data_IF_646424771582
#
_entry.id   IF_646424771582
#
_cell.length_a   1.000
_cell.length_b   1.000
_cell.length_c   1.000
_cell.angle_alpha   90.00
_cell.angle_beta   90.00
_cell.angle_gamma   90.00
#
_symmetry.space_group_name_H-M   'P 1'
#
loop_
_entity.id
_entity.type
_entity.pdbx_description
1 polymer ?
#
# COMPACT_ATOMS: atom_id res chain seq x y z
N UNK A 1 62.31 -17.12 -29.59
CA UNK A 1 62.68 -18.14 -28.89
C UNK A 1 63.39 -19.18 -30.36
N UNK A 2 64.01 -18.53 -31.16
CA UNK A 2 64.45 -19.55 -32.39
C UNK A 2 66.24 -20.38 -32.21
N UNK A 3 66.74 -19.61 -30.88
CA UNK A 3 67.94 -19.99 -31.05
C UNK A 3 68.39 -21.76 -30.28
N UNK A 4 67.12 -22.39 -29.91
CA UNK A 4 67.89 -23.56 -28.80
C UNK A 4 67.99 -24.59 -30.00
N UNK A 5 66.99 -24.71 -31.05
CA UNK A 5 67.68 -25.87 -32.73
C UNK A 5 68.79 -26.02 -32.88
N UNK A 6 69.35 -24.89 -33.12
CA UNK A 6 71.18 -24.35 -33.59
C UNK A 6 71.88 -24.85 -32.39
N UNK A 7 71.45 -24.96 -31.41
CA UNK A 7 72.12 -25.03 -30.43
C UNK A 7 72.45 -26.78 -29.72
N UNK A 8 71.36 -27.77 -29.96
CA UNK A 8 71.17 -28.87 -30.16
C UNK A 8 72.00 -29.80 -31.42
N UNK A 9 72.21 -29.12 -32.28
CA UNK A 9 72.78 -29.64 -33.78
C UNK A 9 74.54 -29.76 -33.39
N UNK A 10 75.12 -28.33 -32.76
CA UNK A 10 76.23 -28.46 -32.59
C UNK A 10 76.56 -28.89 -31.22
N UNK A 11 76.01 -29.11 -30.64
CA UNK A 11 76.39 -30.11 -29.32
C UNK A 11 76.32 -31.57 -29.72
N UNK A 12 75.73 -32.05 -30.81
CA UNK A 12 75.96 -33.67 -30.69
C UNK A 12 77.21 -33.16 -31.83
N UNK A 13 77.38 -32.51 -32.62
CA UNK A 13 78.90 -32.57 -33.41
C UNK A 13 79.79 -32.30 -32.38
N UNK A 14 79.77 -31.97 -31.12
CA UNK A 14 80.63 -31.77 -29.91
C UNK A 14 81.13 -33.19 -29.70
N UNK A 15 79.56 -34.05 -29.38
CA UNK A 15 79.93 -35.51 -29.01
C UNK A 15 80.65 -36.12 -30.05
N UNK A 16 80.46 -35.56 -31.17
CA UNK A 16 80.73 -36.87 -32.13
C UNK A 16 82.21 -36.41 -32.98
N UNK A 17 82.98 -35.59 -32.29
CA UNK A 17 84.17 -34.78 -32.90
C UNK A 17 85.40 -36.13 -32.27
N UNK A 18 85.16 -37.19 -31.62
CA UNK A 18 86.36 -37.63 -31.20
C UNK A 18 87.44 -38.47 -31.71
N UNK A 19 88.38 -37.67 -31.95
CA UNK A 19 89.81 -38.44 -32.83
C UNK A 19 89.80 -39.66 -32.03
N UNK A 20 90.49 -40.87 -32.87
CA UNK A 20 91.01 -42.07 -33.30
C UNK A 20 92.31 -41.71 -32.52
N UNK A 21 92.33 -42.17 -31.29
CA UNK A 21 93.62 -42.55 -30.91
C UNK A 21 94.01 -44.25 -30.79
N UNK A 22 94.80 -44.71 -31.16
CA UNK A 22 94.97 -45.90 -31.53
C UNK A 22 95.43 -46.94 -30.24
N UNK A 23 95.01 -47.68 -30.81
CA UNK A 23 94.97 -49.14 -29.99
C UNK A 23 93.76 -49.43 -29.41
N UNK A 24 93.10 -50.69 -29.80
CA UNK A 24 91.70 -51.36 -29.63
C UNK A 24 91.75 -51.60 -28.08
N UNK A 25 90.97 -51.43 -27.35
CA UNK A 25 90.87 -51.75 -26.16
C UNK A 25 89.23 -50.39 -25.68
N UNK A 26 88.02 -50.85 -25.55
CA UNK A 26 87.11 -49.71 -24.53
C UNK A 26 87.27 -49.78 -23.01
N UNK A 27 88.08 -49.15 -22.79
CA UNK A 27 87.98 -49.12 -20.88
C UNK A 27 87.01 -47.29 -20.62
N UNK A 28 86.02 -47.41 -20.28
CA UNK A 28 84.91 -46.53 -19.60
C UNK A 28 85.84 -45.09 -19.04
N UNK A 29 85.78 -44.24 -19.62
CA UNK A 29 85.85 -42.66 -19.33
C UNK A 29 85.05 -41.57 -19.19
N UNK A 30 84.73 -41.45 -17.63
CA UNK A 30 83.58 -40.26 -17.52
C UNK A 30 83.79 -39.28 -18.06
N UNK A 31 82.79 -38.57 -18.71
CA UNK A 31 83.03 -37.51 -19.34
C UNK A 31 81.70 -36.44 -18.60
N UNK A 32 81.90 -35.63 -17.69
CA UNK A 32 80.95 -34.86 -16.92
C UNK A 32 80.47 -33.20 -17.39
N UNK A 33 79.62 -33.46 -17.96
CA UNK A 33 78.93 -32.27 -18.69
C UNK A 33 77.40 -31.84 -17.59
N UNK A 34 77.83 -30.68 -16.89
CA UNK A 34 76.99 -30.07 -15.72
C UNK A 34 75.62 -30.14 -15.96
N UNK A 35 75.12 -30.35 -16.93
CA UNK A 35 73.60 -30.51 -17.26
C UNK A 35 72.93 -32.06 -17.00
N UNK A 36 72.03 -32.08 -16.21
CA UNK A 36 71.56 -33.66 -16.13
C UNK A 36 71.04 -34.28 -17.23
N UNK A 37 69.88 -33.25 -18.16
CA UNK A 37 69.34 -33.88 -19.20
C UNK A 37 70.52 -34.15 -20.51
N UNK A 38 71.20 -33.23 -20.66
CA UNK A 38 72.53 -33.41 -21.56
C UNK A 38 73.41 -34.98 -21.10
N UNK A 39 73.31 -35.62 -20.16
CA UNK A 39 74.23 -36.13 -19.82
C UNK A 39 73.30 -37.84 -20.36
N UNK A 40 71.94 -37.68 -20.08
CA UNK A 40 70.75 -38.85 -20.30
C UNK A 40 70.76 -39.15 -22.04
N UNK A 41 71.06 -37.56 -22.65
CA UNK A 41 71.01 -37.34 -23.71
C UNK A 41 72.60 -38.04 -24.78
N UNK A 42 73.22 -37.40 -24.30
CA UNK A 42 74.65 -37.88 -25.11
C UNK A 42 74.93 -39.58 -24.94
N UNK A 43 74.38 -40.52 -23.29
CA UNK A 43 74.28 -41.24 -22.86
C UNK A 43 73.47 -42.16 -23.99
N UNK A 44 71.64 -41.58 -24.26
CA UNK A 44 71.08 -42.89 -24.86
C UNK A 44 71.64 -42.74 -26.70
N UNK A 45 71.82 -41.61 -26.88
CA UNK A 45 72.73 -41.57 -28.47
C UNK A 45 73.75 -42.29 -29.04
N UNK A 46 75.12 -41.95 -27.71
CA UNK A 46 76.25 -43.08 -27.89
C UNK A 46 76.02 -44.53 -27.39
N UNK A 47 74.71 -45.10 -26.79
CA UNK A 47 74.25 -46.23 -26.42
C UNK A 47 73.61 -47.30 -27.96
N UNK A 48 72.85 -46.13 -28.66
CA UNK A 48 72.35 -46.51 -29.32
C UNK A 48 73.31 -46.88 -31.04
N UNK A 49 74.35 -45.44 -31.07
CA UNK A 49 75.08 -45.51 -32.02
C UNK A 49 76.00 -46.62 -32.29
N UNK A 50 76.58 -47.40 -30.90
CA UNK A 50 77.05 -48.74 -29.81
C UNK A 50 76.26 -49.86 -30.58
N UNK A 51 74.81 -49.57 -30.54
CA UNK A 51 74.14 -51.06 -30.48
C UNK A 51 73.50 -51.62 -32.26
N UNK A 52 73.74 -50.26 -33.09
CA UNK A 52 73.58 -50.04 -34.35
C UNK A 52 74.28 -50.46 -35.15
N UNK A 53 75.67 -51.27 -34.87
CA UNK A 53 77.29 -51.64 -35.69
C UNK A 53 76.50 -53.34 -35.99
N UNK A 54 75.26 -53.66 -35.51
CA UNK A 54 74.50 -54.88 -36.39
C UNK A 54 73.81 -54.65 -37.61
N UNK A 55 74.24 -53.33 -38.36
CA UNK A 55 73.23 -53.44 -39.90
C UNK A 55 73.41 -52.35 -40.46
N UNK A 56 73.56 -51.00 -39.85
CA UNK A 56 73.65 -49.39 -40.36
C UNK A 56 74.92 -49.24 -40.55
N UNK A 57 74.94 -48.37 -41.53
CA UNK A 57 76.07 -47.32 -41.54
C UNK A 57 75.92 -46.03 -40.15
N UNK A 58 76.97 -45.88 -39.88
CA UNK A 58 77.42 -44.95 -39.08
C UNK A 58 76.80 -43.59 -39.24
N UNK A 59 76.46 -43.13 -40.01
CA UNK A 59 75.85 -41.58 -40.58
C UNK A 59 74.56 -41.97 -40.65
N UNK A 60 73.70 -42.98 -41.01
CA UNK A 60 72.64 -43.26 -40.97
C UNK A 60 71.81 -43.56 -39.90
N UNK A 61 72.74 -44.13 -38.79
CA UNK A 61 72.54 -44.25 -37.51
C UNK A 61 71.78 -42.70 -36.53
N UNK A 62 73.25 -42.01 -36.95
CA UNK A 62 73.38 -40.59 -36.60
C UNK A 62 72.51 -39.96 -36.88
N UNK A 63 71.80 -39.77 -38.07
CA UNK A 63 70.48 -39.06 -38.41
C UNK A 63 69.44 -39.31 -38.09
N UNK A 64 69.42 -41.05 -37.80
CA UNK A 64 67.85 -41.33 -37.37
C UNK A 64 67.63 -40.85 -36.09
N UNK A 65 68.96 -40.79 -35.01
CA UNK A 65 68.77 -40.52 -33.65
C UNK A 65 68.43 -39.04 -33.77
N UNK A 66 69.19 -38.02 -34.64
CA UNK A 66 68.69 -36.79 -34.69
C UNK A 66 67.70 -36.07 -34.90
N UNK A 67 66.83 -36.89 -35.56
CA UNK A 67 65.29 -36.74 -36.01
C UNK A 67 64.32 -37.24 -34.39
N UNK A 68 65.12 -38.42 -34.10
CA UNK A 68 64.12 -38.70 -33.37
C UNK A 68 64.36 -37.69 -31.70
N UNK A 69 65.41 -37.20 -31.81
CA UNK A 69 65.88 -36.45 -30.87
C UNK A 69 64.90 -35.41 -31.10
N UNK A 70 65.14 -34.75 -32.36
CA UNK A 70 64.31 -33.47 -32.30
C UNK A 70 62.96 -33.68 -32.15
N UNK A 71 62.61 -34.77 -32.63
CA UNK A 71 61.02 -34.99 -32.71
C UNK A 71 60.87 -35.00 -31.34
N UNK A 72 61.22 -35.80 -30.25
CA UNK A 72 60.94 -36.05 -29.28
C UNK A 72 61.19 -34.71 -28.37
N UNK A 73 62.09 -33.60 -28.72
CA UNK A 73 62.24 -32.49 -28.40
C UNK A 73 60.68 -31.61 -28.55
N UNK A 74 60.48 -31.66 -29.71
CA UNK A 74 59.27 -31.32 -30.12
C UNK A 74 58.18 -32.01 -29.32
N UNK A 75 57.93 -32.78 -29.41
CA UNK A 75 56.40 -33.53 -28.88
C UNK A 75 56.28 -33.00 -27.22
N UNK A 76 57.78 -32.88 -26.56
CA UNK A 76 57.98 -32.70 -25.13
C UNK A 76 57.23 -30.73 -25.16
N UNK A 77 57.97 -30.35 -25.89
CA UNK A 77 57.39 -28.84 -26.16
C UNK A 77 55.90 -28.31 -25.85
N UNK A 78 55.15 -29.10 -27.03
CA UNK A 78 53.96 -29.23 -27.40
C UNK A 78 53.30 -29.71 -26.17
N UNK A 79 53.51 -30.60 -25.32
CA UNK A 79 53.10 -31.38 -24.01
C UNK A 79 53.13 -30.13 -22.82
N UNK A 80 54.23 -30.03 -22.75
CA UNK A 80 54.65 -29.01 -21.75
C UNK A 80 53.48 -27.61 -21.56
N UNK A 81 53.29 -27.53 -23.21
CA UNK A 81 52.28 -26.02 -23.49
C UNK A 81 50.70 -25.94 -22.97
N UNK A 82 50.35 -27.62 -23.66
CA UNK A 82 49.25 -27.82 -23.53
C UNK A 82 48.77 -28.53 -22.19
N UNK A 83 49.26 -29.16 -21.76
CA UNK A 83 49.52 -29.41 -19.38
C UNK A 83 49.31 -28.62 -19.29
N UNK A 84 48.75 -28.42 -18.00
CA UNK A 84 48.53 -27.50 -16.87
C UNK A 84 49.29 -28.22 -15.81
N UNK A 85 50.57 -27.15 -15.30
CA UNK A 85 51.42 -27.68 -14.50
C UNK A 85 50.63 -27.46 -13.07
N UNK A 86 51.51 -28.57 -12.58
CA UNK A 86 50.77 -28.33 -10.65
C UNK A 86 50.90 -27.26 -10.27
N UNK A 87 52.00 -26.00 -10.32
CA UNK A 87 52.15 -24.49 -9.53
C UNK A 87 50.92 -24.01 -10.36
N UNK A 88 50.25 -24.14 -11.71
CA UNK A 88 49.16 -23.33 -12.24
C UNK A 88 47.53 -24.07 -11.67
N UNK A 89 47.48 -25.42 -11.26
CA UNK A 89 46.48 -25.58 -11.06
C UNK A 89 46.41 -25.29 -9.43
N UNK A 90 47.54 -25.08 -8.73
CA UNK A 90 47.24 -24.53 -7.46
C UNK A 90 46.90 -22.95 -6.87
N UNK A 91 47.72 -22.60 -8.16
CA UNK A 91 47.26 -20.71 -8.66
C UNK A 91 45.32 -20.51 -8.88
N UNK A 92 45.00 -21.43 -9.23
CA UNK A 92 43.74 -21.63 -9.70
C UNK A 92 42.65 -22.17 -8.71
N UNK A 93 43.01 -23.24 -7.77
CA UNK A 93 42.68 -23.87 -6.53
C UNK A 93 42.22 -22.78 -5.43
N UNK A 94 43.40 -21.69 -5.33
CA UNK A 94 43.60 -20.87 -4.45
C UNK A 94 42.70 -19.36 -4.95
N UNK A 95 42.50 -19.51 -5.99
CA UNK A 95 41.58 -18.50 -6.48
C UNK A 95 40.53 -18.71 -5.87
N UNK A 96 39.86 -19.59 -6.92
CA UNK A 96 39.05 -20.33 -6.05
C UNK A 96 38.23 -20.05 -4.99
N UNK A 97 39.35 -20.84 -4.18
CA UNK A 97 38.75 -20.99 -2.46
C UNK A 97 38.62 -19.43 -1.34
N UNK A 98 39.38 -18.65 -2.53
CA UNK A 98 39.41 -17.04 -2.24
C UNK A 98 38.21 -16.67 -2.45
N UNK A 99 37.51 -17.21 -3.42
CA UNK A 99 36.40 -16.49 -4.13
C UNK A 99 35.23 -17.18 -3.20
N UNK A 100 35.66 -18.49 -3.65
CA UNK A 100 34.23 -18.99 -2.18
C UNK A 100 34.13 -18.38 -0.48
N UNK A 101 35.57 -17.95 0.01
CA UNK A 101 35.15 -17.32 1.52
C UNK A 101 34.92 -16.08 1.13
N UNK A 102 34.74 -15.12 -0.03
CA UNK A 102 34.45 -13.85 -0.34
C UNK A 102 32.77 -14.33 -0.09
N UNK A 103 31.64 -15.49 -1.22
CA UNK A 103 30.58 -15.71 -1.11
C UNK A 103 30.51 -16.13 0.13
N UNK A 104 30.86 -16.41 1.08
CA UNK A 104 30.70 -16.93 2.40
C UNK A 104 30.51 -15.92 3.54
N UNK A 105 31.13 -14.73 3.66
CA UNK A 105 31.05 -14.01 4.09
C UNK A 105 30.16 -12.59 3.84
N UNK A 106 29.48 -12.69 2.05
CA UNK A 106 28.69 -12.04 1.84
C UNK A 106 27.29 -12.84 2.02
N UNK A 107 27.18 -13.96 2.09
CA UNK A 107 25.80 -14.90 2.92
C UNK A 107 25.75 -14.53 4.66
N UNK A 108 27.04 -14.30 4.94
CA UNK A 108 27.10 -14.41 6.56
C UNK A 108 26.41 -13.32 7.03
N UNK A 109 26.65 -11.82 5.78
CA UNK A 109 26.19 -10.40 6.22
C UNK A 109 24.90 -10.46 5.78
N UNK A 110 24.66 -11.14 4.74
CA UNK A 110 23.62 -10.81 4.59
C UNK A 110 21.97 -11.69 5.78
N UNK A 111 22.83 -13.27 6.08
CA UNK A 111 21.86 -13.91 6.50
C UNK A 111 21.70 -13.17 8.79
N UNK A 112 22.58 -12.23 8.94
CA UNK A 112 22.91 -11.67 10.34
C UNK A 112 22.32 -10.26 10.16
N UNK A 113 23.01 -9.55 9.12
CA UNK A 113 22.53 -7.80 9.18
C UNK A 113 21.50 -7.73 8.63
N UNK A 114 21.11 -7.98 7.13
CA UNK A 114 19.72 -7.71 6.42
C UNK A 114 18.71 -8.47 6.82
N UNK A 115 18.45 -9.79 6.91
CA UNK A 115 17.49 -10.60 7.59
C UNK A 115 16.66 -9.40 8.99
N UNK A 116 18.05 -9.76 9.98
CA UNK A 116 18.05 -8.92 11.50
C UNK A 116 17.36 -7.82 11.29
N UNK A 117 17.93 -6.67 10.65
CA UNK A 117 17.20 -5.25 9.89
C UNK A 117 16.03 -5.51 9.42
N UNK A 118 15.62 -6.39 8.31
CA UNK A 118 14.06 -6.26 8.17
C UNK A 118 13.10 -7.11 9.32
N UNK A 119 13.66 -7.69 9.91
CA UNK A 119 12.39 -8.72 10.88
C UNK A 119 12.30 -6.95 11.96
N UNK A 120 13.43 -6.84 12.36
CA UNK A 120 13.39 -5.51 13.16
C UNK A 120 12.28 -4.67 12.19
N UNK A 121 12.34 -4.11 11.47
CA UNK A 121 11.23 -3.08 10.69
C UNK A 121 9.94 -3.69 10.55
N UNK A 122 9.96 -5.12 10.11
CA UNK A 122 8.37 -5.49 10.49
C UNK A 122 8.03 -5.92 11.50
N UNK A 123 8.51 -6.07 12.16
CA UNK A 123 8.48 -5.65 13.79
C UNK A 123 7.58 -4.08 14.42
N UNK A 124 8.75 -3.16 13.92
CA UNK A 124 7.82 -2.42 14.32
C UNK A 124 6.92 -1.36 13.52
N UNK A 125 6.74 -2.04 12.19
CA UNK A 125 5.67 -1.44 11.13
C UNK A 125 4.38 -1.98 11.69
N UNK A 126 4.43 -3.53 12.39
CA UNK A 126 3.35 -4.17 13.12
C UNK A 126 2.69 -3.13 13.78
N UNK A 127 3.71 -3.26 14.92
CA UNK A 127 3.54 -2.18 15.78
C UNK A 127 2.80 -1.16 16.04
N UNK A 128 3.45 0.05 15.23
CA UNK A 128 3.02 0.98 14.55
C UNK A 128 1.54 0.88 13.91
N UNK A 129 1.40 -0.23 13.32
CA UNK A 129 -0.32 -0.70 12.62
C UNK A 129 -1.09 -0.68 13.87
N UNK A 130 -0.98 -1.88 14.97
CA UNK A 130 -1.62 -1.71 15.84
C UNK A 130 -1.96 -0.77 16.77
N UNK A 131 -0.80 0.09 16.87
CA UNK A 131 -1.18 1.24 17.51
C UNK A 131 -2.36 1.99 16.84
N UNK A 132 -1.72 2.36 15.49
CA UNK A 132 -2.81 3.25 14.58
C UNK A 132 -4.65 2.63 14.59
N UNK A 133 -4.54 1.44 14.63
CA UNK A 133 -5.94 0.81 14.76
C UNK A 133 -6.64 1.24 16.23
N UNK A 134 -5.62 0.76 17.17
CA UNK A 134 -6.27 0.79 18.49
C UNK A 134 -6.51 2.35 18.56
N UNK A 135 -5.46 3.43 17.99
CA UNK A 135 -6.05 5.01 18.08
C UNK A 135 -7.56 5.38 17.20
N UNK A 136 -7.67 4.94 16.08
CA UNK A 136 -9.06 4.86 15.61
C UNK A 136 -9.86 4.09 15.78
N UNK A 137 -9.50 2.99 16.44
CA UNK A 137 -10.97 2.77 17.00
C UNK A 137 -11.53 3.39 18.68
N UNK A 138 -10.51 3.84 19.75
CA UNK A 138 -10.72 4.58 20.38
C UNK A 138 -11.46 6.01 19.73
N UNK A 139 -10.52 6.81 19.04
CA UNK A 139 -10.98 7.92 18.35
C UNK A 139 -13.07 7.70 17.37
N UNK A 140 -12.78 6.74 17.07
CA UNK A 140 -14.40 5.77 16.25
C UNK A 140 -14.95 6.01 17.64
N UNK A 141 -14.67 5.21 18.20
CA UNK A 141 -15.98 5.05 19.74
C UNK A 141 -16.08 6.21 20.35
N UNK A 142 -15.64 7.17 20.79
CA UNK A 142 -15.77 8.43 21.37
C UNK A 142 -16.04 9.81 20.43
N UNK A 143 -16.22 9.44 18.72
CA UNK A 143 -17.01 10.13 17.84
C UNK A 143 -18.38 9.90 18.01
N UNK A 144 -18.19 8.45 18.38
CA UNK A 144 -19.76 7.89 18.01
C UNK A 144 -20.46 7.84 19.88
N UNK A 145 -19.75 8.39 20.67
CA UNK A 145 -20.00 8.57 22.03
C UNK A 145 -20.71 9.92 22.23
N UNK A 146 -19.64 10.60 21.58
CA UNK A 146 -20.05 12.12 21.29
C UNK A 146 -21.09 12.63 20.66
N UNK A 147 -21.20 12.41 19.47
CA UNK A 147 -22.39 12.52 18.35
C UNK A 147 -23.71 12.04 19.02
N UNK A 148 -23.60 10.56 20.16
CA UNK A 148 -24.87 10.19 20.96
C UNK A 148 -25.40 11.22 21.52
N UNK A 149 -24.83 12.06 22.56
CA UNK A 149 -24.77 12.37 23.42
C UNK A 149 -25.40 13.86 22.94
N UNK A 150 -24.52 14.49 21.69
CA UNK A 150 -25.43 15.64 21.06
C UNK A 150 -26.89 15.65 20.73
N UNK A 151 -27.04 14.55 20.08
CA UNK A 151 -28.46 14.10 18.96
C UNK A 151 -29.27 13.76 20.82
N UNK A 152 -28.81 13.62 21.97
CA UNK A 152 -29.77 13.38 22.67
C UNK A 152 -30.29 14.50 23.57
N UNK A 153 -29.19 15.46 23.67
CA UNK A 153 -29.29 16.86 23.95
C UNK A 153 -29.95 17.68 23.60
N UNK A 154 -29.95 17.53 22.16
CA UNK A 154 -30.90 18.32 21.00
C UNK A 154 -32.35 17.98 21.34
N UNK A 155 -32.21 16.80 21.31
CA UNK A 155 -33.68 16.34 20.86
C UNK A 155 -34.07 16.64 22.73
N UNK A 156 -33.60 16.61 23.75
CA UNK A 156 -33.97 17.10 24.90
C UNK A 156 -34.87 18.24 25.12
N UNK A 157 -34.18 19.14 24.25
CA UNK A 157 -34.28 20.74 23.62
C UNK A 157 -34.99 20.91 23.02
N UNK A 158 -35.64 20.40 21.96
CA UNK A 158 -36.50 19.85 21.17
C UNK A 158 -37.44 19.86 21.68
N UNK A 159 -37.98 18.72 22.70
CA UNK A 159 -38.96 18.24 23.91
C UNK A 159 -38.97 19.55 24.56
N UNK A 160 -38.31 20.29 25.31
CA UNK A 160 -38.26 20.79 26.17
C UNK A 160 -39.13 22.21 25.36
N UNK A 161 -38.84 22.74 24.59
CA UNK A 161 -39.38 23.67 23.62
C UNK A 161 -40.80 23.49 23.80
N UNK A 162 -40.88 22.20 23.06
CA UNK A 162 -42.42 21.88 22.45
C UNK A 162 -43.08 21.51 23.69
N UNK A 163 -43.06 21.28 24.74
CA UNK A 163 -43.75 21.53 25.37
C UNK A 163 -43.83 22.81 26.39
N UNK A 164 -42.79 24.13 26.12
CA UNK A 164 -43.27 24.91 26.19
C UNK A 164 -44.35 26.39 25.32
N UNK A 165 -44.12 25.52 24.23
CA UNK A 165 -45.10 25.92 22.82
C UNK A 165 -46.52 25.35 23.29
N UNK A 166 -46.74 24.20 23.78
CA UNK A 166 -47.75 23.67 23.83
C UNK A 166 -48.74 24.16 25.31
N UNK A 167 -47.61 24.74 26.21
CA UNK A 167 -48.22 25.56 26.92
C UNK A 167 -48.65 26.93 27.29
N UNK A 168 -48.09 27.46 26.58
CA UNK A 168 -48.29 28.54 25.49
C UNK A 168 -49.52 28.60 24.88
N UNK A 169 -49.84 27.55 23.78
CA UNK A 169 -50.96 27.34 23.47
C UNK A 169 -52.52 27.02 24.23
N UNK A 170 -52.25 26.23 25.10
CA UNK A 170 -53.23 25.61 26.09
C UNK A 170 -53.63 27.21 26.83
N UNK A 171 -52.97 28.16 27.49
CA UNK A 171 -53.19 29.40 28.01
C UNK A 171 -53.66 30.37 27.03
N UNK A 172 -53.64 30.55 25.94
CA UNK A 172 -54.21 31.12 24.87
C UNK A 172 -55.62 30.61 24.44
N UNK A 173 -55.59 29.70 24.60
CA UNK A 173 -56.74 28.64 24.26
C UNK A 173 -57.60 29.18 25.29
N UNK A 174 -56.75 28.64 26.55
CA UNK A 174 -57.75 28.98 27.96
C UNK A 174 -58.44 30.19 27.51
N UNK A 175 -57.72 31.47 27.42
CA UNK A 175 -58.02 32.86 27.42
C UNK A 175 -59.00 33.30 26.52
N UNK A 176 -58.91 32.55 25.44
CA UNK A 176 -59.95 32.47 24.34
C UNK A 176 -61.34 32.42 24.61
N UNK A 177 -60.85 30.76 25.34
CA UNK A 177 -62.48 30.41 25.96
C UNK A 177 -63.13 31.58 26.91
N UNK A 178 -62.31 31.85 27.76
CA UNK A 178 -62.52 33.08 28.58
C UNK A 178 -63.45 34.12 28.21
N UNK A 179 -62.75 35.03 27.11
CA UNK A 179 -63.10 35.63 26.07
C UNK A 179 -64.66 35.69 25.85
N UNK A 180 -64.72 34.49 25.00
CA UNK A 180 -65.82 33.97 24.51
C UNK A 180 -66.62 33.89 25.38
N UNK A 181 -67.04 33.10 26.13
CA UNK A 181 -68.09 32.92 27.69
C UNK A 181 -68.04 34.45 28.31
N UNK A 182 -67.72 35.27 28.39
CA UNK A 182 -67.44 37.04 28.41
C UNK A 182 -68.52 37.65 27.43
N UNK A 183 -68.20 37.35 26.04
CA UNK A 183 -68.65 37.65 24.93
C UNK A 183 -70.38 37.59 24.54
N UNK A 184 -70.28 35.96 24.84
CA UNK A 184 -71.78 35.42 25.27
C UNK A 184 -72.47 36.01 26.07
N UNK A 185 -72.01 36.02 27.39
CA UNK A 185 -72.32 36.56 28.53
C UNK A 185 -73.03 37.79 28.59
N UNK A 186 -72.06 38.89 27.51
CA UNK A 186 -72.39 40.09 27.32
C UNK A 186 -73.98 40.43 26.33
N UNK A 187 -73.74 39.39 25.29
CA UNK A 187 -74.42 39.31 24.15
C UNK A 187 -76.19 38.80 24.71
N UNK A 188 -76.19 37.68 25.54
CA UNK A 188 -77.21 37.41 26.57
C UNK A 188 -78.21 38.09 27.43
N UNK A 189 -76.95 39.13 27.60
CA UNK A 189 -77.86 40.58 28.40
C UNK A 189 -78.42 41.59 27.77
N UNK A 190 -77.71 41.80 26.10
CA UNK A 190 -78.29 42.54 25.08
C UNK A 190 -79.84 42.39 25.14
N UNK A 191 -79.40 41.02 24.48
CA UNK A 191 -80.62 40.14 23.83
C UNK A 191 -81.50 40.45 24.98
N UNK A 192 -81.64 40.21 26.15
CA UNK A 192 -82.57 40.46 27.09
C UNK A 192 -83.41 41.90 27.36
N UNK A 193 -82.33 42.70 27.17
CA UNK A 193 -82.79 44.00 27.16
C UNK A 193 -83.86 44.47 25.79
N UNK A 194 -83.08 43.43 24.94
CA UNK A 194 -83.75 44.03 23.43
C UNK A 194 -85.26 43.58 23.42
N UNK A 195 -85.47 42.10 24.15
CA UNK A 195 -86.45 41.67 24.29
C UNK A 195 -87.71 42.31 25.14
N UNK A 196 -87.25 42.95 26.38
CA UNK A 196 -88.23 43.86 27.28
C UNK A 196 -88.53 45.00 26.93
N UNK A 197 -87.58 45.62 26.10
CA UNK A 197 -87.59 47.18 25.62
C UNK A 197 -88.85 46.66 23.81
N UNK A 198 -88.49 45.45 23.42
CA UNK A 198 -89.49 44.91 22.50
C UNK A 198 -91.15 44.86 22.85
N UNK A 199 -91.03 43.89 24.26
CA UNK A 199 -92.34 44.01 24.89
C UNK A 199 -93.10 45.57 25.40
N UNK A 200 -92.14 46.10 25.85
CA UNK A 200 -92.39 47.37 26.52
C UNK A 200 -92.99 48.37 25.45
N UNK A 201 -92.29 48.60 24.42
CA UNK A 201 -92.98 48.48 22.87
C UNK A 201 -94.14 48.25 22.47
N UNK A 202 -94.42 47.14 22.41
CA UNK A 202 -95.81 46.39 22.38
C UNK A 202 -97.03 46.91 23.20
N UNK A 203 -96.31 46.71 24.79
CA UNK A 203 -97.81 47.40 25.48
C UNK A 203 -98.12 49.22 25.20
N UNK A 204 -97.13 49.32 24.76
CA UNK A 204 -97.73 50.96 24.52
C UNK A 204 -98.33 51.20 23.15
N UNK A 205 -97.92 50.24 22.08
CA UNK A 205 -99.02 50.00 21.07
C UNK A 205 -99.82 49.38 21.36
N UNK A 206 -99.93 48.45 21.80
CA UNK A 206 -101.49 48.12 21.99
C UNK A 206 -102.54 49.16 23.15
N UNK A 207 -102.09 49.86 23.87
CA UNK A 207 -102.49 50.98 24.59
C UNK A 207 -103.02 52.16 23.63
N UNK A 208 -102.25 52.56 22.67
CA UNK A 208 -102.46 53.38 22.34
C UNK A 208 -103.83 53.55 20.82
N UNK A 209 -103.39 52.02 20.59
CA UNK A 209 -104.60 51.38 19.77
C UNK A 209 -105.77 51.74 20.34
N UNK A 210 -105.89 51.10 21.49
CA UNK A 210 -107.15 50.94 21.99
C UNK A 210 -107.78 52.29 22.65
N UNK A 211 -107.11 53.40 23.21
CA UNK A 211 -106.96 55.05 22.86
C UNK A 211 -107.94 55.19 21.60
N UNK A 212 -107.07 55.01 20.27
CA UNK A 212 -107.81 55.68 19.32
C UNK A 212 -108.80 54.95 18.94
N UNK A 213 -109.26 53.75 19.00
CA UNK A 213 -110.27 53.17 18.74
C UNK A 213 -111.60 53.26 19.54
N UNK A 214 -111.21 54.05 21.27
CA UNK A 214 -112.05 54.93 22.15
C UNK A 214 -112.63 56.11 21.53
N UNK A 215 -111.54 57.29 20.73
CA UNK A 215 -111.42 58.34 20.33
C UNK A 215 -112.45 58.04 19.44
N UNK A 216 -112.61 57.27 18.34
CA UNK A 216 -113.19 57.37 17.00
C UNK A 216 -114.75 56.86 17.36
N UNK A 217 -114.80 55.80 17.95
CA UNK A 217 -116.11 55.72 18.88
C UNK A 217 -116.72 57.01 19.42
N UNK A 218 -115.97 57.57 20.61
CA UNK A 218 -116.28 58.89 20.96
C UNK A 218 -116.87 60.04 19.73
N UNK A 219 -116.34 60.03 18.81
CA UNK A 219 -116.46 61.27 17.71
C UNK A 219 -117.45 60.66 16.98
N UNK A 220 -117.63 59.24 16.80
CA UNK A 220 -118.62 58.72 15.65
C UNK A 220 -120.08 59.34 16.72
N UNK A 221 -120.19 58.77 17.72
CA UNK A 221 -121.00 59.08 18.75
C UNK A 221 -121.62 60.80 18.53
N UNK A 222 -120.77 61.09 18.83
CA UNK A 222 -120.64 63.39 19.24
C UNK A 222 -121.31 63.21 17.54
N UNK A 223 -121.02 62.73 16.72
CA UNK A 223 -121.37 63.13 15.01
C UNK A 223 -122.98 62.52 14.83
N UNK A 224 -123.61 61.51 15.41
CA UNK A 224 -124.32 61.14 15.63
C UNK A 224 -125.46 61.61 16.37
N UNK A 225 -125.28 61.94 17.44
CA UNK A 225 -125.31 63.05 18.58
C UNK A 225 -126.17 64.14 17.86
N UNK A 226 -125.25 65.34 17.42
CA UNK A 226 -125.43 66.43 16.79
C UNK A 226 -126.26 66.21 15.50
N UNK A 227 -126.26 65.15 14.49
CA UNK A 227 -127.12 64.95 13.58
C UNK A 227 -128.75 64.58 14.03
N UNK A 228 -128.77 63.80 14.67
CA UNK A 228 -129.74 63.60 15.80
C UNK A 228 -130.63 64.91 16.10
N UNK A 229 -129.66 65.49 16.50
CA UNK A 229 -130.00 66.87 17.34
C UNK A 229 -130.96 68.16 15.78
N UNK A 230 -129.88 68.36 15.17
CA UNK A 230 -130.29 68.49 13.98
C UNK A 230 -131.36 67.86 13.22
N UNK A 231 -131.43 66.98 12.70
CA UNK A 231 -133.12 66.35 12.57
C UNK A 231 -134.27 66.32 13.46
N UNK A 232 -133.79 66.57 14.37
CA UNK A 232 -134.98 66.80 15.31
C UNK A 232 -135.37 68.29 15.32
N UNK A 233 -134.54 69.17 15.37
CA UNK A 233 -134.61 70.48 14.87
C UNK A 233 -135.46 71.28 13.44
N UNK A 234 -135.70 70.23 12.86
CA UNK A 234 -135.74 70.56 11.23
C UNK A 234 -136.87 69.65 10.97
N UNK A 235 -137.76 68.82 11.76
CA UNK A 235 -139.04 68.27 11.97
C UNK A 235 -140.03 69.31 12.63
#
# INVERSE_FOLDING_TARGET
>A
RINTAASGMNVLRRCCHLRRVGTGTWRGESWFSPDSELRTTCGVVTAFILKSRAGFERRQAELIVSALVTLATANMDIVYKDMVTKSHQEIAVQQIMAHLDSIRKDMVILEKSEFANLRSENSKMRRELEQLQNRLKEESQKVRAETKLDINLESSRISDMFTEQEKKLMEATSEFHHKKADLENDNMEINKKIDLQVASLKTVLESLKLETVRYLAATVFSCLAIALGVYRLWR
#
